data_IF_299034564762
#
_entry.id   IF_299034564762
#
_cell.length_a   1.000
_cell.length_b   1.000
_cell.length_c   1.000
_cell.angle_alpha   90.00
_cell.angle_beta   90.00
_cell.angle_gamma   90.00
#
_symmetry.space_group_name_H-M   'P 1'
#
loop_
_entity.id
_entity.type
_entity.pdbx_description
1 polymer ?
#
# COMPACT_ATOMS: atom_id res chain seq x y z
N UNK A 1 39.46 45.87 29.34
CA UNK A 1 39.45 44.16 29.18
C UNK A 1 38.00 43.51 28.91
N UNK A 2 37.64 43.79 28.40
CA UNK A 2 35.73 42.66 28.27
C UNK A 2 36.53 41.80 27.26
N UNK A 3 36.39 40.30 27.97
CA UNK A 3 36.43 39.35 27.06
C UNK A 3 35.42 38.99 26.20
N UNK A 4 35.85 38.14 25.14
CA UNK A 4 34.04 37.70 24.29
C UNK A 4 33.34 37.11 25.08
N UNK A 5 31.62 37.60 24.90
CA UNK A 5 30.74 36.96 25.22
C UNK A 5 30.98 35.66 24.34
N UNK A 6 29.94 34.76 25.43
CA UNK A 6 29.75 33.80 24.71
C UNK A 6 29.32 33.51 23.08
N UNK A 7 29.87 32.81 22.46
CA UNK A 7 29.83 32.30 21.26
C UNK A 7 28.10 31.91 21.26
N UNK A 8 26.69 32.44 20.82
CA UNK A 8 25.14 31.69 20.17
C UNK A 8 25.17 30.78 20.40
N UNK A 9 25.15 29.30 21.24
CA UNK A 9 25.29 28.43 21.07
C UNK A 9 24.48 27.51 19.77
N UNK A 10 25.07 26.67 19.10
CA UNK A 10 24.42 26.17 18.21
C UNK A 10 23.07 25.25 18.75
N UNK A 11 21.88 25.38 17.97
CA UNK A 11 21.01 24.92 18.30
C UNK A 11 20.93 23.34 18.80
N UNK A 12 20.41 23.05 19.84
CA UNK A 12 20.21 21.52 20.29
C UNK A 12 18.88 20.70 19.58
N UNK A 13 19.40 19.99 18.62
CA UNK A 13 18.98 19.68 17.94
C UNK A 13 18.75 18.16 17.80
N UNK A 14 17.34 17.72 18.45
CA UNK A 14 17.35 15.93 18.75
C UNK A 14 16.95 15.75 17.39
N UNK A 15 17.35 14.29 16.99
CA UNK A 15 17.05 13.56 15.96
C UNK A 15 16.89 12.20 16.01
N UNK A 16 16.05 11.34 16.06
CA UNK A 16 16.15 9.65 15.58
C UNK A 16 17.01 9.51 14.69
N UNK A 17 17.50 9.98 13.29
CA UNK A 17 17.89 9.66 12.45
C UNK A 17 19.55 8.24 12.97
N UNK A 18 20.11 8.43 13.64
CA UNK A 18 20.65 7.66 14.62
C UNK A 18 20.30 6.20 14.69
N UNK A 19 19.32 6.57 15.22
CA UNK A 19 18.28 4.74 15.53
C UNK A 19 17.81 4.30 14.24
N UNK A 20 17.05 5.15 13.33
CA UNK A 20 16.81 4.78 12.27
C UNK A 20 17.67 4.38 11.41
N UNK A 21 18.89 4.62 11.07
CA UNK A 21 20.33 4.16 10.50
C UNK A 21 20.80 2.79 11.27
N UNK A 22 20.97 2.84 12.50
CA UNK A 22 21.52 1.57 13.34
C UNK A 22 19.95 0.24 12.92
N UNK A 23 18.75 0.57 12.77
CA UNK A 23 17.74 -0.52 12.54
C UNK A 23 17.53 -0.58 11.21
N UNK A 24 18.48 0.24 9.95
CA UNK A 24 18.24 0.05 8.90
C UNK A 24 19.56 -0.86 8.54
N UNK A 25 20.94 -0.45 9.13
CA UNK A 25 21.77 -1.46 9.57
C UNK A 25 21.60 -2.42 9.68
N UNK A 26 21.25 -3.14 10.98
CA UNK A 26 20.73 -4.59 11.27
C UNK A 26 20.29 -5.27 10.49
N UNK A 27 19.02 -4.49 9.51
CA UNK A 27 18.29 -5.03 8.61
C UNK A 27 18.86 -5.54 7.42
N UNK A 28 19.50 -4.61 7.37
CA UNK A 28 20.43 -5.02 6.15
C UNK A 28 21.89 -6.25 6.04
N UNK A 29 21.93 -6.27 7.31
CA UNK A 29 22.82 -7.24 7.82
C UNK A 29 22.14 -8.81 7.65
N UNK A 30 21.02 -8.62 7.96
CA UNK A 30 19.99 -10.04 8.10
C UNK A 30 19.78 -10.28 6.81
N UNK A 31 19.85 -9.52 5.83
CA UNK A 31 20.07 -9.39 4.52
C UNK A 31 20.92 -9.63 3.92
N UNK A 32 22.27 -10.23 3.98
CA UNK A 32 23.34 -10.18 3.61
C UNK A 32 23.86 -9.10 2.81
N UNK A 33 23.45 -8.10 3.26
CA UNK A 33 23.62 -6.48 2.53
C UNK A 33 24.42 -5.48 3.47
N UNK A 34 25.39 -6.33 4.36
CA UNK A 34 26.05 -5.29 5.29
C UNK A 34 27.16 -3.85 4.78
N UNK A 35 26.45 -2.39 4.63
CA UNK A 35 26.66 -1.81 4.60
C UNK A 35 26.64 -0.24 5.00
N UNK A 36 27.31 0.55 5.94
CA UNK A 36 27.49 1.66 7.03
C UNK A 36 26.80 2.57 6.14
N UNK A 37 27.37 2.79 4.70
CA UNK A 37 27.38 3.80 3.55
C UNK A 37 25.72 3.55 3.07
N UNK A 38 25.09 2.31 3.00
CA UNK A 38 24.05 2.07 1.77
C UNK A 38 23.32 2.16 3.15
N UNK A 39 23.70 1.76 4.74
CA UNK A 39 22.42 2.19 5.91
C UNK A 39 22.26 3.49 5.76
N UNK A 40 22.74 4.48 5.72
CA UNK A 40 22.70 5.71 5.97
C UNK A 40 21.91 6.60 4.71
N UNK A 41 22.38 5.80 3.54
CA UNK A 41 21.58 6.48 2.06
C UNK A 41 20.28 5.56 2.33
N UNK A 42 19.86 4.12 2.66
CA UNK A 42 18.94 3.66 2.60
C UNK A 42 17.76 4.60 3.58
N UNK A 43 17.94 5.08 4.81
CA UNK A 43 17.73 5.65 5.71
C UNK A 43 17.40 6.99 5.25
N UNK A 44 17.78 6.99 4.42
CA UNK A 44 17.46 8.84 3.47
C UNK A 44 16.20 7.98 2.54
N UNK A 45 16.32 7.39 2.15
CA UNK A 45 15.30 6.84 0.86
C UNK A 45 14.23 6.93 1.91
N UNK A 46 14.06 5.98 2.92
CA UNK A 46 12.60 5.89 3.50
C UNK A 46 12.32 7.02 3.88
N UNK A 47 13.22 8.04 4.86
CA UNK A 47 12.33 9.52 5.39
C UNK A 47 12.38 9.73 4.14
N UNK A 48 12.88 10.36 3.02
CA UNK A 48 12.15 10.97 2.01
C UNK A 48 10.89 10.98 1.26
N UNK A 49 11.13 9.35 0.83
CA UNK A 49 9.76 8.62 0.45
C UNK A 49 8.81 8.79 1.45
N UNK A 50 8.67 8.78 2.43
CA UNK A 50 7.34 8.45 3.55
C UNK A 50 6.65 9.50 3.54
N UNK A 51 6.97 10.95 2.64
CA UNK A 51 6.38 11.74 2.46
C UNK A 51 6.65 12.35 1.31
N UNK A 52 7.01 11.71 0.22
CA UNK A 52 7.02 12.38 -1.05
C UNK A 52 6.16 12.66 -1.74
N UNK A 53 6.40 13.78 -2.75
CA UNK A 53 5.83 14.29 -3.21
C UNK A 53 5.72 15.42 -4.33
N UNK A 54 5.14 15.48 -5.11
CA UNK A 54 5.44 16.38 -6.78
C UNK A 54 3.87 17.38 -7.45
N UNK A 55 4.22 18.85 -7.46
CA UNK A 55 3.19 19.34 -7.57
C UNK A 55 2.27 19.37 -6.59
N UNK A 56 2.61 18.77 -5.00
CA UNK A 56 1.64 18.93 -4.00
C UNK A 56 0.51 17.17 -3.67
N UNK A 57 1.23 16.59 -4.88
CA UNK A 57 0.46 15.25 -4.80
C UNK A 57 1.36 14.39 -4.14
N UNK A 58 0.61 13.60 -3.30
CA UNK A 58 1.46 12.10 -3.12
C UNK A 58 1.77 10.93 -3.91
N UNK A 59 3.32 10.92 -4.38
CA UNK A 59 3.01 9.73 -4.92
C UNK A 59 3.66 8.41 -4.11
N UNK A 60 3.70 7.43 -4.56
CA UNK A 60 4.16 5.97 -3.78
C UNK A 60 5.14 5.33 -4.81
N UNK A 61 6.16 5.77 -5.31
CA UNK A 61 6.72 4.55 -5.88
C UNK A 61 7.44 3.68 -5.21
N UNK A 62 7.82 2.85 -5.75
CA UNK A 62 8.64 1.32 -5.28
C UNK A 62 9.75 1.73 -5.52
N UNK A 63 10.65 1.07 -4.74
CA UNK A 63 12.17 1.37 -5.04
C UNK A 63 12.77 -0.14 -4.67
N UNK A 64 13.83 -0.12 -5.08
CA UNK A 64 14.72 -2.08 -5.13
C UNK A 64 15.96 -1.41 -4.82
N UNK A 65 16.55 -1.68 -4.16
CA UNK A 65 18.31 -1.98 -3.99
C UNK A 65 18.77 -3.29 -4.10
N UNK A 66 19.75 -3.14 -5.03
CA UNK A 66 20.76 -4.97 -5.14
C UNK A 66 22.38 -4.42 -5.33
N UNK A 67 22.31 -5.87 -5.76
CA UNK A 67 24.31 -5.32 -6.04
C UNK A 67 24.06 -6.16 -7.40
N UNK A 68 23.55 -6.65 -8.07
CA UNK A 68 23.53 -7.24 -9.30
C UNK A 68 22.13 -6.98 -9.84
N UNK A 69 21.93 -5.96 -11.23
CA UNK A 69 21.12 -5.48 -11.97
C UNK A 69 20.02 -6.42 -12.77
N UNK A 70 20.66 -7.68 -13.53
CA UNK A 70 20.49 -8.85 -13.68
C UNK A 70 19.65 -9.55 -13.31
N UNK A 71 20.26 -10.32 -12.11
CA UNK A 71 19.60 -10.83 -11.08
C UNK A 71 18.66 -10.50 -10.33
N UNK A 72 18.49 -9.12 -9.83
CA UNK A 72 17.56 -8.56 -9.52
C UNK A 72 16.58 -8.18 -10.24
N UNK A 73 16.30 -7.87 -11.70
CA UNK A 73 15.09 -8.15 -12.77
C UNK A 73 15.18 -9.36 -12.89
N UNK A 74 15.64 -10.38 -13.14
CA UNK A 74 15.03 -11.99 -13.00
C UNK A 74 14.24 -12.37 -11.90
N UNK A 75 14.68 -11.82 -10.83
CA UNK A 75 13.88 -12.33 -9.56
C UNK A 75 12.70 -11.27 -9.55
N UNK A 76 12.72 -9.97 -9.78
CA UNK A 76 11.63 -9.04 -9.63
C UNK A 76 10.50 -9.08 -11.02
N UNK A 77 11.19 -9.90 -11.51
CA UNK A 77 9.99 -9.79 -13.21
C UNK A 77 9.95 -8.21 -13.80
N UNK A 78 11.53 -8.12 -13.60
CA UNK A 78 11.53 -6.25 -13.98
C UNK A 78 11.97 -6.74 -15.67
N UNK A 79 11.33 -5.98 -16.61
CA UNK A 79 11.93 -5.61 -17.74
C UNK A 79 12.12 -3.94 -18.09
N UNK A 80 12.86 -4.01 -19.25
CA UNK A 80 13.41 -2.44 -20.39
C UNK A 80 14.09 -1.98 -19.20
N UNK A 81 15.26 -2.24 -18.57
CA UNK A 81 15.76 -1.16 -17.37
C UNK A 81 16.31 -0.04 -18.10
N UNK A 82 15.97 1.26 -17.50
CA UNK A 82 16.74 2.50 -18.26
C UNK A 82 17.45 3.35 -17.18
N UNK A 83 18.33 3.20 -16.93
CA UNK A 83 19.93 4.43 -16.08
C UNK A 83 19.54 5.22 -16.74
N UNK A 84 19.37 6.21 -15.30
CA UNK A 84 19.23 7.72 -15.39
C UNK A 84 20.68 8.08 -14.45
N UNK A 85 21.20 7.87 -13.55
CA UNK A 85 22.58 8.63 -13.25
C UNK A 85 23.13 7.60 -12.29
N UNK A 86 24.07 7.65 -11.87
CA UNK A 86 25.07 7.65 -10.63
C UNK A 86 25.26 8.47 -9.49
N UNK A 87 25.59 8.32 -8.91
CA UNK A 87 27.11 9.34 -7.81
C UNK A 87 27.41 8.64 -6.45
N UNK A 88 28.42 8.99 -5.98
CA UNK A 88 28.52 8.41 -4.36
C UNK A 88 27.18 8.26 -3.49
N UNK A 89 27.29 7.19 -2.91
CA UNK A 89 26.70 6.60 -2.21
C UNK A 89 25.87 7.57 -0.32
N UNK A 90 25.64 8.47 -0.51
CA UNK A 90 25.04 9.53 -0.06
C UNK A 90 23.89 10.33 -0.28
N UNK A 91 23.19 11.04 0.74
CA UNK A 91 21.79 11.60 0.61
C UNK A 91 22.03 12.30 -0.49
N UNK A 92 22.54 13.07 -0.94
CA UNK A 92 22.68 13.90 -2.18
C UNK A 92 22.05 13.06 -3.83
N UNK A 93 22.86 11.75 -3.59
CA UNK A 93 22.41 10.66 -5.01
C UNK A 93 20.94 10.35 -4.31
N UNK A 94 20.64 9.95 -3.54
CA UNK A 94 19.44 9.60 -3.28
C UNK A 94 18.03 10.24 -3.62
N UNK A 95 18.17 12.13 -2.97
CA UNK A 95 17.16 12.65 -3.07
C UNK A 95 17.44 12.80 -4.88
N UNK A 96 18.36 13.10 -5.64
CA UNK A 96 18.38 12.95 -7.29
C UNK A 96 17.69 11.91 -7.92
N UNK A 97 18.38 10.67 -7.19
CA UNK A 97 17.67 9.03 -8.08
C UNK A 97 16.24 9.79 -7.43
N UNK A 98 15.21 9.86 -6.41
CA UNK A 98 14.07 10.12 -6.33
C UNK A 98 13.31 10.80 -7.23
N UNK A 99 13.74 12.50 -7.21
CA UNK A 99 13.19 13.21 -7.71
C UNK A 99 13.57 13.32 -9.44
N UNK A 100 14.49 12.55 -10.40
CA UNK A 100 14.56 11.94 -11.19
C UNK A 100 13.60 10.99 -11.56
N UNK A 101 13.26 9.62 -10.65
CA UNK A 101 12.64 8.47 -11.04
C UNK A 101 11.28 8.46 -10.66
N UNK A 102 10.59 9.29 -9.32
CA UNK A 102 9.58 8.69 -8.33
C UNK A 102 8.50 9.26 -9.53
N UNK A 103 8.72 10.22 -9.91
CA UNK A 103 7.54 10.89 -10.88
C UNK A 103 7.20 9.65 -12.18
N UNK A 104 8.03 8.77 -12.67
CA UNK A 104 7.98 7.90 -13.31
C UNK A 104 7.00 6.52 -13.09
N UNK A 105 7.32 6.43 -11.60
CA UNK A 105 6.40 4.99 -11.16
C UNK A 105 4.67 5.03 -10.90
N UNK A 106 4.54 7.11 -11.69
CA UNK A 106 2.86 6.44 -11.25
C UNK A 106 2.17 5.48 -12.16
N UNK A 107 1.45 4.44 -11.61
CA UNK A 107 0.43 3.77 -12.06
C UNK A 107 1.21 2.44 -11.74
N UNK A 108 2.49 2.21 -11.60
CA UNK A 108 3.26 1.20 -11.12
C UNK A 108 3.49 0.76 -12.35
N UNK A 109 3.44 1.34 -13.64
CA UNK A 109 4.16 0.37 -14.66
C UNK A 109 5.83 0.88 -14.90
N UNK A 110 6.39 1.28 -13.99
CA UNK A 110 7.80 1.64 -13.41
C UNK A 110 8.21 1.25 -12.08
N UNK A 111 9.24 0.77 -11.55
CA UNK A 111 10.13 0.77 -9.93
C UNK A 111 11.10 1.65 -10.48
N UNK A 112 11.63 2.02 -9.38
CA UNK A 112 13.16 2.75 -8.82
C UNK A 112 13.69 1.70 -8.82
N UNK A 113 15.17 1.62 -9.49
CA UNK A 113 16.10 0.85 -8.93
C UNK A 113 17.51 1.51 -8.54
N UNK A 114 18.10 1.13 -7.32
CA UNK A 114 19.37 1.63 -6.80
C UNK A 114 20.26 0.52 -6.60
N UNK A 115 21.47 0.82 -7.41
CA UNK A 115 22.83 -0.45 -7.78
C UNK A 115 23.53 0.09 -6.76
N UNK A 116 23.84 -1.04 -6.23
CA UNK A 116 25.47 -0.96 -5.23
C UNK A 116 26.65 -0.75 -6.47
N UNK A 117 27.35 0.20 -6.64
CA UNK A 117 29.03 -0.33 -7.22
C UNK A 117 30.25 0.33 -6.06
N UNK A 118 31.32 -0.37 -6.24
CA UNK A 118 32.08 -0.37 -5.38
C UNK A 118 32.57 1.11 -5.11
N UNK A 119 31.79 1.94 -5.46
CA UNK A 119 32.41 3.67 -5.35
C UNK A 119 31.08 4.46 -5.14
N UNK A 120 30.08 3.60 -5.11
CA UNK A 120 28.96 4.77 -5.47
C UNK A 120 27.63 3.69 -5.63
N UNK A 121 26.80 4.45 -5.73
CA UNK A 121 25.04 3.92 -6.53
C UNK A 121 24.92 4.32 -8.25
N UNK A 122 24.24 3.44 -8.65
CA UNK A 122 23.56 3.52 -9.86
C UNK A 122 22.36 3.39 -9.69
N UNK A 123 21.47 4.37 -10.80
CA UNK A 123 20.12 4.70 -10.51
C UNK A 123 19.33 4.44 -11.37
N UNK A 124 18.09 4.01 -11.61
CA UNK A 124 17.10 4.25 -12.84
C UNK A 124 15.95 3.50 -13.01
N UNK A 125 15.22 3.31 -13.65
CA UNK A 125 13.91 2.80 -13.65
C UNK A 125 13.73 1.52 -14.44
N UNK A 126 13.16 0.27 -13.87
CA UNK A 126 12.94 -0.75 -14.84
C UNK A 126 11.25 -1.04 -15.22
N UNK A 127 10.59 -1.82 -16.02
CA UNK A 127 9.15 -2.05 -16.26
C UNK A 127 9.01 -3.13 -15.61
N UNK A 128 7.74 -2.74 -15.08
CA UNK A 128 6.57 -3.77 -14.26
C UNK A 128 5.91 -4.07 -14.95
N UNK A 129 4.85 -5.17 -14.60
CA UNK A 129 3.72 -5.62 -15.08
C UNK A 129 2.54 -4.94 -13.96
N UNK A 130 1.50 -3.82 -14.42
CA UNK A 130 0.80 -3.60 -13.28
C UNK A 130 -0.80 -4.37 -14.09
N UNK A 131 -1.11 -5.40 -14.48
CA UNK A 131 -2.07 -5.95 -14.40
C UNK A 131 -2.41 -6.39 -12.79
N UNK A 132 -3.67 -7.03 -12.93
CA UNK A 132 -4.00 -7.19 -11.75
C UNK A 132 -3.63 -8.33 -11.17
N UNK A 133 -3.96 -9.68 -11.79
CA UNK A 133 -3.36 -10.85 -11.45
C UNK A 133 -2.18 -11.09 -11.79
N UNK A 134 -0.88 -10.15 -12.02
CA UNK A 134 0.20 -10.25 -12.32
C UNK A 134 0.87 -10.35 -10.88
N UNK A 135 1.38 -11.28 -10.42
CA UNK A 135 2.59 -10.71 -9.69
C UNK A 135 3.56 -9.68 -9.31
N UNK A 136 3.48 -9.11 -8.36
CA UNK A 136 3.94 -7.99 -8.09
C UNK A 136 5.71 -8.22 -7.70
N UNK A 137 6.66 -7.35 -8.24
CA UNK A 137 7.66 -7.62 -7.85
C UNK A 137 8.16 -7.48 -6.20
N UNK A 138 7.30 -6.97 -5.38
CA UNK A 138 7.39 -7.31 -4.30
C UNK A 138 7.15 -8.98 -3.64
N UNK A 139 5.71 -9.33 -4.31
CA UNK A 139 5.09 -10.59 -4.30
C UNK A 139 6.28 -11.85 -4.17
N UNK A 140 6.87 -11.42 -5.56
CA UNK A 140 8.23 -12.18 -6.05
C UNK A 140 9.17 -12.03 -5.16
N UNK A 141 9.37 -10.90 -4.46
CA UNK A 141 10.42 -10.67 -3.39
C UNK A 141 10.18 -11.79 -2.49
N UNK A 142 9.13 -11.97 -1.87
CA UNK A 142 8.19 -12.50 -0.49
C UNK A 142 8.25 -13.86 -0.75
N UNK A 143 8.11 -14.41 -2.14
CA UNK A 143 7.57 -15.79 -2.68
C UNK A 143 9.63 -16.35 -2.90
N UNK A 144 10.24 -15.43 -2.54
CA UNK A 144 11.75 -15.74 -3.15
C UNK A 144 12.47 -16.67 -1.99
N UNK A 145 12.28 -17.81 -1.78
CA UNK A 145 12.80 -18.90 -0.78
C UNK A 145 14.60 -18.43 -0.77
N UNK A 146 15.25 -18.27 -2.04
CA UNK A 146 16.38 -18.23 -2.08
C UNK A 146 16.96 -16.72 -1.83
N UNK A 147 17.97 -16.55 -0.82
CA UNK A 147 19.09 -15.41 -0.47
C UNK A 147 19.96 -14.93 -1.35
N UNK A 148 19.94 -15.62 -2.34
CA UNK A 148 21.44 -15.71 -3.12
C UNK A 148 21.60 -14.54 -4.01
N UNK A 149 19.89 -13.62 -4.16
CA UNK A 149 20.26 -12.63 -5.16
C UNK A 149 19.96 -11.74 -4.00
N UNK A 150 20.84 -10.71 -3.62
CA UNK A 150 20.98 -9.27 -2.55
C UNK A 150 19.91 -8.31 -2.88
N UNK A 151 18.79 -8.23 -2.46
CA UNK A 151 17.96 -7.49 -2.98
C UNK A 151 16.71 -7.11 -1.76
N UNK A 152 16.67 -5.33 -1.74
CA UNK A 152 15.61 -5.29 -0.65
C UNK A 152 14.57 -4.63 -1.30
N UNK A 153 13.33 -4.18 -0.83
CA UNK A 153 12.45 -3.74 -1.80
C UNK A 153 12.01 -2.76 -0.64
N UNK A 154 11.56 -1.78 -1.02
CA UNK A 154 10.82 -0.56 -0.39
C UNK A 154 9.77 -0.39 -0.94
N UNK A 155 8.59 0.16 0.01
CA UNK A 155 7.57 0.22 -0.01
C UNK A 155 7.19 1.15 0.71
N UNK A 156 5.84 2.50 0.38
CA UNK A 156 5.00 2.94 1.51
C UNK A 156 3.86 3.14 0.79
N UNK A 157 3.76 2.18 2.50
CA UNK A 157 2.52 1.66 2.60
C UNK A 157 0.93 2.29 3.09
N UNK A 158 1.87 3.48 3.74
CA UNK A 158 0.70 4.62 4.45
C UNK A 158 1.46 6.17 4.60
N UNK A 159 0.89 7.05 4.84
CA UNK A 159 1.95 8.04 5.07
C UNK A 159 2.79 7.58 6.81
N UNK A 160 4.23 8.07 6.50
CA UNK A 160 5.32 7.64 7.50
C UNK A 160 4.87 6.21 7.67
N UNK A 161 4.67 5.33 7.16
CA UNK A 161 4.54 3.26 7.13
C UNK A 161 5.52 2.90 6.03
N UNK A 162 6.59 2.63 6.13
CA UNK A 162 7.44 2.10 4.83
C UNK A 162 7.49 0.64 5.36
N UNK A 163 7.38 -0.12 4.11
CA UNK A 163 7.50 -1.52 4.45
C UNK A 163 9.26 -1.84 3.73
N UNK A 164 10.13 -2.16 4.81
CA UNK A 164 10.79 -2.87 3.85
C UNK A 164 11.31 -4.25 3.66
N UNK A 165 11.82 -4.72 2.66
CA UNK A 165 11.07 -6.19 2.30
C UNK A 165 12.44 -6.82 1.66
N UNK A 166 13.32 -7.91 1.93
CA UNK A 166 14.06 -8.79 1.80
C UNK A 166 13.58 -10.35 0.95
N UNK A 167 14.32 -11.10 0.55
CA UNK A 167 14.28 -12.23 0.16
C UNK A 167 13.89 -13.32 1.54
N UNK A 168 14.02 -14.49 1.62
CA UNK A 168 13.76 -15.60 2.85
C UNK A 168 12.85 -15.45 3.54
N UNK A 169 11.69 -14.15 3.03
CA UNK A 169 10.49 -13.60 4.11
C UNK A 169 10.94 -12.36 5.47
N UNK A 170 12.01 -12.05 5.09
CA UNK A 170 12.82 -11.40 5.51
C UNK A 170 11.77 -9.51 5.46
N UNK A 171 11.33 -9.49 6.69
CA UNK A 171 10.07 -7.85 6.68
C UNK A 171 10.29 -7.10 7.97
N UNK A 172 10.06 -5.67 7.58
CA UNK A 172 10.02 -5.14 8.85
C UNK A 172 9.14 -4.11 8.52
N UNK A 173 8.58 -3.22 9.29
CA UNK A 173 7.49 -1.57 9.36
C UNK A 173 8.60 -0.80 10.13
N UNK A 174 8.60 0.30 9.02
CA UNK A 174 9.10 1.50 9.79
C UNK A 174 8.24 2.65 10.08
N UNK A 175 7.69 3.04 11.23
CA UNK A 175 7.37 3.75 11.40
C UNK A 175 7.67 5.14 11.44
N UNK A 176 7.54 6.09 10.41
CA UNK A 176 8.46 7.47 10.93
C UNK A 176 7.68 8.67 10.99
N UNK A 177 6.70 7.90 12.17
CA UNK A 177 5.77 8.90 13.34
C UNK A 177 5.67 8.31 14.96
N UNK A 178 5.08 9.46 16.03
CA UNK A 178 4.91 9.19 16.98
C UNK A 178 3.74 7.66 17.12
N UNK A 179 3.28 7.37 15.89
CA UNK A 179 1.86 6.45 16.11
C UNK A 179 2.56 5.62 16.87
N UNK A 180 0.92 5.44 17.69
CA UNK A 180 1.70 3.67 18.85
C UNK A 180 2.12 2.36 17.93
N UNK A 181 2.67 1.19 18.60
CA UNK A 181 3.43 0.49 17.92
C UNK A 181 2.24 -0.71 18.00
N UNK A 182 1.31 -0.46 18.59
CA UNK A 182 0.11 -1.03 18.29
C UNK A 182 -0.57 -1.70 17.74
N UNK A 183 -0.61 -0.69 16.28
CA UNK A 183 -1.65 -1.11 15.87
C UNK A 183 -1.06 -1.91 14.27
N UNK A 184 -2.19 -2.98 13.69
CA UNK A 184 -2.25 -3.94 12.62
C UNK A 184 -1.14 -3.10 11.67
N UNK A 185 -0.16 -3.63 10.54
CA UNK A 185 0.20 -3.32 9.56
C UNK A 185 -0.77 -2.71 9.06
N UNK A 186 -1.22 -2.00 7.73
CA UNK A 186 -1.95 -1.66 6.46
C UNK A 186 -1.95 -3.31 5.35
N UNK A 187 -1.44 -4.25 5.55
CA UNK A 187 -1.68 -5.05 4.75
C UNK A 187 -2.28 -5.88 5.32
N UNK A 188 -1.94 -6.13 6.61
CA UNK A 188 -2.95 -7.14 7.39
C UNK A 188 -4.45 -6.89 7.23
N UNK A 189 -4.97 -5.62 8.06
CA UNK A 189 -5.89 -4.98 7.87
C UNK A 189 -6.54 -5.21 6.18
N UNK A 190 -5.95 -5.03 5.01
CA UNK A 190 -6.68 -5.10 4.04
C UNK A 190 -6.60 -6.77 3.65
N UNK A 191 -5.69 -7.57 3.62
CA UNK A 191 -5.77 -9.20 3.77
C UNK A 191 -7.22 -9.59 4.92
N UNK A 192 -7.65 -9.01 5.66
CA UNK A 192 -8.79 -9.14 6.42
C UNK A 192 -10.44 -9.21 5.32
N UNK A 193 -9.95 -7.92 5.04
CA UNK A 193 -11.30 -6.90 4.14
C UNK A 193 -11.23 -8.01 2.43
N UNK A 194 -10.08 -8.09 1.98
CA UNK A 194 -9.97 -8.86 0.83
C UNK A 194 -10.51 -10.72 1.21
N UNK A 195 -10.13 -11.17 2.25
CA UNK A 195 -10.55 -12.45 2.88
C UNK A 195 -12.02 -12.16 3.08
N UNK A 196 -12.71 -11.27 3.90
CA UNK A 196 -14.66 -10.82 3.50
C UNK A 196 -14.84 -10.88 2.59
N UNK A 197 -14.38 -10.02 1.49
CA UNK A 197 -15.28 -9.86 -0.23
C UNK A 197 -15.01 -11.48 -0.77
N UNK A 198 -13.72 -12.65 -0.29
CA UNK A 198 -13.95 -13.72 -0.79
C UNK A 198 -14.69 -14.69 -0.49
N UNK A 199 -15.33 -14.52 0.78
CA UNK A 199 -15.39 -16.18 2.03
C UNK A 199 -16.33 -16.99 1.22
N UNK A 200 -17.47 -16.73 0.63
CA UNK A 200 -18.25 -17.25 -0.06
C UNK A 200 -18.03 -17.76 -1.65
N UNK A 201 -16.60 -17.26 -2.04
CA UNK A 201 -16.37 -17.51 -3.92
C UNK A 201 -15.70 -19.06 -3.49
N UNK A 202 -15.82 -19.79 -4.22
CA UNK A 202 -15.92 -21.16 -4.85
C UNK A 202 -14.19 -21.67 -4.71
N UNK A 203 -13.71 -22.49 -3.91
CA UNK A 203 -12.49 -22.29 -3.69
C UNK A 203 -11.71 -22.61 -4.72
N UNK A 204 -11.89 -22.65 -5.98
CA UNK A 204 -10.92 -22.73 -6.99
C UNK A 204 -10.58 -21.17 -7.84
N UNK A 205 -11.40 -20.57 -7.45
CA UNK A 205 -11.63 -18.66 -7.60
C UNK A 205 -10.98 -18.00 -6.59
N UNK A 206 -11.40 -18.85 -5.68
CA UNK A 206 -10.95 -17.87 -4.06
C UNK A 206 -9.89 -17.27 -3.75
N UNK A 207 -8.56 -17.86 -4.42
CA UNK A 207 -7.37 -17.53 -3.93
C UNK A 207 -6.93 -15.90 -5.10
N UNK A 208 -7.26 -16.55 -6.66
CA UNK A 208 -7.25 -15.15 -7.49
C UNK A 208 -7.90 -14.38 -7.53
N UNK A 209 -9.46 -14.40 -6.98
CA UNK A 209 -10.28 -13.56 -6.01
C UNK A 209 -9.47 -12.78 -5.43
N UNK A 210 -9.03 -13.39 -4.27
CA UNK A 210 -8.72 -12.40 -2.86
C UNK A 210 -7.02 -12.02 -3.26
N UNK A 211 -6.44 -12.41 -4.45
CA UNK A 211 -5.21 -11.64 -5.00
C UNK A 211 -5.89 -9.93 -5.44
N UNK A 212 -6.75 -10.44 -6.68
CA UNK A 212 -7.11 -9.12 -7.33
C UNK A 212 -7.82 -8.02 -6.08
N UNK A 213 -9.05 -8.72 -5.27
CA UNK A 213 -9.26 -7.90 -4.40
C UNK A 213 -8.33 -6.89 -3.16
N UNK A 214 -6.93 -8.28 -2.92
CA UNK A 214 -6.34 -7.43 -2.19
C UNK A 214 -5.37 -6.17 -2.59
N UNK A 215 -5.14 -6.42 -4.13
CA UNK A 215 -4.04 -5.44 -5.51
C UNK A 215 -4.64 -4.11 -5.22
N UNK A 216 -6.15 -4.05 -5.45
CA UNK A 216 -6.88 -3.09 -6.06
C UNK A 216 -7.04 -1.88 -4.88
N UNK A 217 -7.50 -3.13 -3.05
CA UNK A 217 -7.40 -2.50 -2.41
C UNK A 217 -6.27 -1.48 -1.87
N UNK A 218 -5.04 -2.36 -2.12
CA UNK A 218 -3.96 -1.69 -1.67
C UNK A 218 -3.35 -0.27 -2.34
N UNK A 219 -4.01 -0.60 -3.41
CA UNK A 219 -3.91 0.67 -4.31
C UNK A 219 -4.98 1.98 -3.92
N UNK A 220 -5.90 1.90 -3.34
CA UNK A 220 -6.77 2.73 -2.77
C UNK A 220 -6.11 3.23 -1.59
N UNK A 221 -5.70 2.25 -0.76
CA UNK A 221 -4.94 2.68 0.25
C UNK A 221 -3.89 3.85 0.24
N UNK A 222 -3.14 4.00 -1.00
CA UNK A 222 -2.25 4.63 -1.60
C UNK A 222 -2.70 6.12 -2.25
N UNK A 223 -4.14 6.21 -2.15
CA UNK A 223 -4.99 7.64 -2.84
C UNK A 223 -4.56 8.44 -1.69
N UNK A 224 -5.20 9.87 -1.99
CA UNK A 224 -4.92 10.59 -0.94
C UNK A 224 -6.20 10.99 0.22
N UNK A 225 -7.46 10.18 -0.19
CA UNK A 225 -9.25 10.39 0.38
C UNK A 225 -9.01 8.95 1.39
N UNK A 226 -9.86 9.04 2.52
CA UNK A 226 -10.66 7.91 3.07
C UNK A 226 -11.34 7.49 2.50
N UNK A 227 -11.76 6.25 2.82
CA UNK A 227 -12.15 4.96 2.58
C UNK A 227 -13.71 4.41 3.13
N UNK A 228 -14.57 3.69 2.89
CA UNK A 228 -15.54 3.35 3.62
C UNK A 228 -16.17 2.17 2.53
N UNK A 229 -15.71 0.61 3.36
CA UNK A 229 -16.44 -0.34 2.81
C UNK A 229 -17.08 -1.29 3.91
N UNK A 230 -18.32 -1.94 3.00
CA UNK A 230 -19.39 -2.42 3.54
C UNK A 230 -19.52 -3.80 2.87
N UNK A 231 -19.50 -4.81 3.72
CA UNK A 231 -19.40 -6.31 2.84
C UNK A 231 -20.58 -6.84 3.32
N UNK A 232 -21.30 -7.51 2.48
CA UNK A 232 -22.86 -8.17 2.39
C UNK A 232 -22.33 -9.81 2.55
N UNK A 233 -23.17 -10.23 2.98
CA UNK A 233 -23.39 -11.60 2.77
C UNK A 233 -23.81 -12.38 1.51
N UNK A 234 -23.20 -12.86 0.57
CA UNK A 234 -23.97 -13.77 -0.56
C UNK A 234 -25.65 -13.59 -0.95
N UNK A 235 -26.47 -13.82 0.39
CA UNK A 235 -27.45 -13.67 0.11
C UNK A 235 -28.58 -12.60 0.29
N UNK A 236 -27.34 -11.36 0.87
CA UNK A 236 -28.11 -10.56 0.50
C UNK A 236 -27.44 -9.04 -0.70
N UNK A 237 -28.90 -9.04 -1.37
CA UNK A 237 -28.94 -8.34 -2.36
C UNK A 237 -28.55 -6.06 -1.94
N UNK A 238 -29.15 -6.04 -0.59
CA UNK A 238 -29.14 -4.68 0.25
C UNK A 238 -29.23 -4.57 1.68
N UNK A 239 -29.21 -3.98 2.10
CA UNK A 239 -29.64 -3.78 3.96
C UNK A 239 -30.32 -2.35 4.12
N UNK A 240 -31.11 -2.73 4.53
CA UNK A 240 -31.90 -1.38 5.19
C UNK A 240 -31.24 -0.62 5.98
N UNK A 241 -30.20 -0.89 6.19
CA UNK A 241 -29.06 0.57 7.13
C UNK A 241 -28.73 1.47 5.96
N UNK A 242 -28.89 0.99 4.77
CA UNK A 242 -28.65 1.79 3.19
C UNK A 242 -29.81 2.40 3.31
N UNK A 243 -29.83 4.09 3.18
CA UNK A 243 -30.57 4.67 2.83
C UNK A 243 -30.55 6.33 1.41
N UNK A 244 -29.40 5.76 1.47
CA UNK A 244 -29.11 6.54 -0.16
C UNK A 244 -27.86 6.03 -0.39
N UNK A 245 -27.84 6.50 -1.95
CA UNK A 245 -26.79 6.00 -2.76
C UNK A 245 -27.05 5.41 -4.44
N UNK A 246 -25.84 4.67 -4.65
CA UNK A 246 -25.89 4.31 -6.26
C UNK A 246 -25.82 2.48 -6.12
N UNK A 247 -26.71 1.98 -6.17
CA UNK A 247 -26.90 0.70 -6.37
C UNK A 247 -26.45 0.37 -7.87
N UNK A 248 -25.92 -0.98 -8.47
CA UNK A 248 -25.84 -1.06 -9.50
C UNK A 248 -27.35 -2.10 -9.66
N UNK A 249 -27.64 -2.00 -10.57
CA UNK A 249 -29.37 -2.38 -11.30
C UNK A 249 -28.58 -3.88 -11.40
N UNK A 250 -27.58 -4.22 -11.60
CA UNK A 250 -27.07 -5.44 -11.70
C UNK A 250 -25.75 -5.63 -10.88
N UNK A 251 -25.55 -6.46 -9.79
CA UNK A 251 -23.96 -6.72 -9.17
C UNK A 251 -22.97 -7.32 -10.36
N UNK A 252 -22.06 -6.40 -9.88
CA UNK A 252 -21.05 -6.67 -11.06
C UNK A 252 -19.97 -8.11 -10.39
N UNK A 253 -20.34 -8.88 -10.97
CA UNK A 253 -19.48 -10.15 -10.79
C UNK A 253 -17.98 -10.28 -11.08
N UNK A 254 -16.94 -10.13 -10.46
CA UNK A 254 -15.63 -9.64 -10.56
C UNK A 254 -15.33 -11.12 -10.88
N UNK A 255 -15.82 -11.90 -10.04
CA UNK A 255 -14.89 -13.39 -9.79
C UNK A 255 -15.31 -14.24 -11.19
N UNK A 256 -16.25 -13.89 -11.62
CA UNK A 256 -16.89 -14.49 -13.42
C UNK A 256 -16.00 -14.05 -14.38
N UNK A 257 -15.38 -12.51 -14.07
CA UNK A 257 -14.31 -11.43 -15.16
C UNK A 257 -13.09 -12.45 -14.65
N UNK A 258 -12.78 -12.58 -13.50
CA UNK A 258 -11.24 -13.43 -13.62
C UNK A 258 -11.52 -14.89 -13.72
N UNK A 259 -12.28 -15.71 -13.96
CA UNK A 259 -12.83 -16.73 -14.02
C UNK A 259 -12.58 -17.16 -15.92
N UNK A 260 -13.29 -15.99 -16.35
CA UNK A 260 -13.57 -15.93 -17.99
C UNK A 260 -12.06 -15.76 -17.86
N UNK A 261 -11.25 -14.91 -17.88
CA UNK A 261 -9.97 -13.73 -18.23
C UNK A 261 -9.11 -15.88 -17.98
N UNK A 262 -9.26 -16.39 -17.15
CA UNK A 262 -7.88 -17.62 -16.59
C UNK A 262 -8.61 -18.47 -17.83
N UNK A 263 -9.98 -19.02 -17.99
CA UNK A 263 -10.60 -19.99 -18.88
C UNK A 263 -9.75 -19.78 -20.61
N UNK A 264 -9.63 -18.38 -20.91
CA UNK A 264 -9.47 -17.64 -22.11
C UNK A 264 -8.55 -16.14 -21.93
N UNK A 265 -7.10 -16.20 -22.32
CA UNK A 265 -6.51 -15.40 -21.54
C UNK A 265 -6.97 -14.80 -22.72
N UNK A 266 -7.63 -13.57 -23.87
CA UNK A 266 -7.62 -12.82 -24.49
C UNK A 266 -7.70 -11.60 -24.53
N UNK A 267 -7.36 -10.66 -25.26
CA UNK A 267 -7.11 -8.91 -25.46
C UNK A 267 -8.84 -8.34 -24.33
N UNK A 268 -9.44 -9.22 -24.40
CA UNK A 268 -11.29 -8.46 -24.44
C UNK A 268 -10.90 -8.93 -22.41
N UNK A 269 -10.83 -10.18 -22.66
CA UNK A 269 -11.39 -10.68 -21.23
C UNK A 269 -10.00 -9.71 -20.03
N UNK A 270 -8.85 -9.65 -20.70
CA UNK A 270 -8.02 -9.10 -20.05
C UNK A 270 -8.08 -7.37 -20.00
N UNK A 271 -9.08 -6.91 -20.77
CA UNK A 271 -9.26 -5.56 -21.01
C UNK A 271 -10.23 -5.52 -19.40
N UNK A 272 -11.53 -6.45 -19.26
CA UNK A 272 -12.28 -6.50 -18.64
C UNK A 272 -12.16 -6.70 -17.31
N UNK A 273 -11.03 -6.96 -16.78
CA UNK A 273 -10.54 -7.25 -15.63
C UNK A 273 -9.78 -6.06 -15.20
N UNK A 274 -9.03 -5.11 -16.41
CA UNK A 274 -8.08 -3.96 -15.83
C UNK A 274 -9.58 -3.23 -15.64
N UNK A 275 -10.28 -2.82 -16.36
CA UNK A 275 -11.93 -2.42 -16.12
C UNK A 275 -12.26 -2.37 -14.80
N UNK A 276 -12.51 -3.95 -14.59
CA UNK A 276 -12.85 -3.74 -12.96
C UNK A 276 -12.72 -3.39 -12.14
N UNK A 277 -10.97 -3.44 -12.33
CA UNK A 277 -9.96 -2.64 -11.20
C UNK A 277 -9.80 -0.89 -11.17
N UNK A 278 -10.14 -0.39 -12.42
CA UNK A 278 -10.37 0.63 -12.37
C UNK A 278 -11.56 1.42 -11.83
N UNK A 279 -13.00 0.69 -11.92
CA UNK A 279 -13.85 0.88 -11.88
C UNK A 279 -13.95 0.92 -9.87
N UNK A 280 -13.89 -0.32 -9.30
CA UNK A 280 -13.53 -0.15 -8.19
C UNK A 280 -12.50 0.84 -7.42
N UNK A 281 -11.79 1.38 -8.11
CA UNK A 281 -10.75 2.19 -7.02
C UNK A 281 -11.74 3.42 -7.17
N UNK A 282 -12.13 3.91 -8.21
CA UNK A 282 -13.17 5.30 -8.53
C UNK A 282 -14.17 4.97 -7.77
N UNK A 283 -14.80 3.77 -7.60
CA UNK A 283 -16.06 3.57 -6.56
C UNK A 283 -15.64 3.87 -5.09
N UNK A 284 -14.41 3.09 -4.79
CA UNK A 284 -14.01 3.42 -3.55
C UNK A 284 -13.40 5.06 -2.97
N UNK A 285 -12.94 5.82 -4.44
CA UNK A 285 -12.53 6.83 -3.93
C UNK A 285 -13.45 7.83 -4.12
N UNK A 286 -14.97 8.09 -4.54
CA UNK A 286 -15.83 8.54 -4.31
C UNK A 286 -16.30 8.75 -2.46
N UNK A 287 -17.14 9.95 -2.17
CA UNK A 287 -17.82 9.66 -1.12
C UNK A 287 -18.32 8.74 -0.70
N UNK A 288 -18.69 8.53 0.51
CA UNK A 288 -19.81 7.70 1.38
C UNK A 288 -19.31 6.22 1.30
N UNK A 289 -20.19 5.08 1.19
CA UNK A 289 -19.35 3.60 1.38
C UNK A 289 -19.80 2.91 -0.17
N UNK A 290 -18.78 1.96 -0.28
CA UNK A 290 -18.42 1.35 -0.96
C UNK A 290 -19.29 -0.37 -0.82
N UNK A 291 -20.09 -0.62 -1.56
CA UNK A 291 -20.97 -2.17 -1.17
C UNK A 291 -20.41 -3.15 -1.87
N UNK A 292 -20.20 -4.03 -1.03
CA UNK A 292 -19.32 -5.30 -1.57
C UNK A 292 -20.43 -6.78 -1.18
N UNK A 293 -19.77 -7.79 -1.98
CA UNK A 293 -20.25 -8.87 -1.22
C UNK A 293 -19.47 -9.70 -1.65
N UNK A 294 -19.64 -10.82 -0.06
CA UNK A 294 -18.67 -11.86 0.14
C UNK A 294 -18.66 -12.51 -1.03
N UNK A 295 -19.14 -12.69 -1.64
CA UNK A 295 -18.80 -13.68 -3.50
C UNK A 295 -18.19 -12.72 -4.20
N UNK A 296 -17.61 -12.26 -3.77
CA UNK A 296 -16.95 -10.76 -4.78
C UNK A 296 -17.61 -10.09 -5.72
N UNK A 297 -18.30 -9.66 -5.61
CA UNK A 297 -19.78 -8.98 -6.38
C UNK A 297 -19.60 -7.50 -5.93
N UNK A 298 -19.41 -6.71 -6.82
CA UNK A 298 -19.89 -5.48 -6.27
C UNK A 298 -21.28 -4.91 -6.71
N UNK A 299 -21.46 -4.28 -5.27
CA UNK A 299 -22.98 -4.06 -5.51
C UNK A 299 -23.34 -2.30 -5.45
N UNK A 300 -22.34 -1.46 -5.18
CA UNK A 300 -23.03 0.16 -5.32
C UNK A 300 -21.78 0.76 -4.62
N UNK A 301 -21.86 1.82 -4.35
CA UNK A 301 -20.86 3.07 -3.91
C UNK A 301 -21.53 4.18 -3.50
N UNK A 302 -20.91 5.48 -3.08
CA UNK A 302 -21.63 6.06 -2.82
C UNK A 302 -22.84 6.39 -1.69
N UNK A 303 -22.88 4.78 -1.28
CA UNK A 303 -24.20 4.69 -0.10
C UNK A 303 -23.69 5.27 1.50
N UNK A 304 -24.76 5.57 1.76
CA UNK A 304 -25.12 6.32 3.21
C UNK A 304 -25.65 5.60 3.88
N UNK A 305 -25.64 5.57 5.10
CA UNK A 305 -26.74 5.12 6.43
C UNK A 305 -27.22 5.84 7.37
N UNK A 306 -28.30 5.40 7.92
CA UNK A 306 -28.98 6.29 8.90
C UNK A 306 -27.92 6.30 9.97
N UNK A 307 -27.53 7.64 10.39
CA UNK A 307 -26.91 7.91 11.92
C UNK A 307 -28.12 7.38 13.21
N UNK A 308 -28.35 6.33 14.24
CA UNK A 308 -28.77 6.30 15.13
C UNK A 308 -28.78 7.41 16.08
N UNK A 309 -29.89 8.42 16.29
CA UNK A 309 -29.91 9.55 17.37
C UNK A 309 -29.19 9.51 18.84
N UNK A 310 -28.47 8.25 19.10
CA UNK A 310 -28.05 7.97 20.30
C UNK A 310 -26.96 7.93 19.85
N UNK A 311 -25.99 8.08 18.43
CA UNK A 311 -24.72 8.40 18.05
C UNK A 311 -24.71 9.94 17.92
N UNK A 312 -25.79 10.57 17.38
CA UNK A 312 -25.20 11.71 17.96
C UNK A 312 -25.73 12.59 19.44
N UNK A 313 -25.85 11.95 20.42
CA UNK A 313 -25.86 12.57 21.61
C UNK A 313 -24.67 11.95 22.48
N UNK A 314 -23.90 10.84 22.34
CA UNK A 314 -22.63 10.68 22.84
C UNK A 314 -21.75 11.47 22.86
N UNK A 315 -21.33 12.79 24.36
CA UNK A 315 -20.37 13.85 24.23
C UNK A 315 -19.18 12.80 23.87
N UNK A 316 -18.65 12.40 24.21
CA UNK A 316 -17.62 10.91 23.89
C UNK A 316 -16.86 10.41 22.83
N UNK A 317 -17.66 10.20 21.76
CA UNK A 317 -17.21 9.41 20.42
C UNK A 317 -15.97 10.86 19.64
N UNK A 318 -14.55 10.71 20.42
CA UNK A 318 -13.54 11.25 19.15
C UNK A 318 -13.32 10.31 17.65
N UNK A 319 -13.85 11.50 17.01
CA UNK A 319 -13.59 10.87 15.25
C UNK A 319 -14.41 11.62 14.57
N UNK A 320 -13.81 11.90 12.99
CA UNK A 320 -14.90 12.57 12.20
C UNK A 320 -15.86 11.87 11.27
N UNK A 321 -16.92 12.22 10.43
CA UNK A 321 -18.19 11.42 9.87
C UNK A 321 -17.66 10.14 9.69
N UNK A 322 -16.68 9.72 8.95
CA UNK A 322 -16.38 8.55 8.36
C UNK A 322 -16.30 7.77 9.49
N UNK A 323 -15.30 8.12 10.46
CA UNK A 323 -15.00 7.43 11.82
C UNK A 323 -17.05 6.89 12.84
N UNK A 324 -17.48 8.01 12.80
CA UNK A 324 -19.19 7.17 13.09
C UNK A 324 -19.63 6.43 12.48
N UNK A 325 -19.70 6.88 10.76
CA UNK A 325 -20.43 5.62 9.64
C UNK A 325 -19.82 4.25 10.10
N UNK A 326 -18.35 3.93 10.25
CA UNK A 326 -17.88 2.95 10.34
C UNK A 326 -18.38 2.18 11.24
N UNK A 327 -18.63 2.60 12.91
CA UNK A 327 -18.92 2.39 13.79
C UNK A 327 -20.74 1.63 14.08
N UNK A 328 -21.46 2.92 13.40
CA UNK A 328 -22.43 2.38 12.66
C UNK A 328 -22.62 0.76 11.81
N UNK A 329 -21.69 0.87 11.14
CA UNK A 329 -21.37 -0.64 10.24
C UNK A 329 -21.13 -1.88 11.24
N UNK A 330 -19.83 -1.47 11.98
CA UNK A 330 -20.09 -2.56 13.08
C UNK A 330 -21.20 -3.03 13.81
N UNK A 331 -21.75 -2.23 14.29
CA UNK A 331 -23.09 -2.43 15.02
C UNK A 331 -24.07 -3.37 14.22
N UNK A 332 -23.87 -3.42 13.05
CA UNK A 332 -24.72 -4.12 12.25
C UNK A 332 -23.85 -5.64 11.43
N UNK A 333 -22.42 -5.88 12.29
CA UNK A 333 -22.02 -6.88 12.16
C UNK A 333 -22.93 -8.15 12.17
N UNK A 334 -22.64 -9.36 11.64
CA UNK A 334 -23.06 -10.97 12.10
C UNK A 334 -24.92 -10.85 11.82
N UNK A 335 -25.13 -9.62 11.92
CA UNK A 335 -26.81 -9.72 11.65
C UNK A 335 -26.87 -8.99 9.86
N UNK A 336 -26.81 -8.25 9.25
CA UNK A 336 -26.96 -7.39 8.38
C UNK A 336 -25.59 -7.98 7.43
N UNK A 337 -24.46 -7.39 7.50
CA UNK A 337 -23.12 -7.22 7.46
C UNK A 337 -22.15 -8.36 7.84
N UNK A 338 -20.87 -9.13 6.61
CA UNK A 338 -19.81 -9.51 6.84
C UNK A 338 -18.84 -9.14 7.49
N UNK A 339 -18.33 -7.80 6.90
CA UNK A 339 -17.44 -7.08 7.22
C UNK A 339 -17.75 -5.40 6.95
N UNK A 340 -16.77 -4.68 8.12
CA UNK A 340 -17.11 -3.70 7.83
C UNK A 340 -15.21 -3.04 7.50
N UNK A 341 -15.39 -1.48 6.49
CA UNK A 341 -13.91 -1.48 6.91
C UNK A 341 -13.45 0.04 6.88
N UNK A 342 -12.64 0.58 7.44
CA UNK A 342 -12.34 1.78 6.99
C UNK A 342 -10.96 2.35 7.24
N UNK A 343 -10.54 3.32 6.10
CA UNK A 343 -9.67 4.43 6.06
C UNK A 343 -9.49 5.92 6.52
N UNK A 344 -9.26 6.07 7.13
CA UNK A 344 -9.39 7.90 7.73
C UNK A 344 -8.76 8.91 6.92
N UNK A 345 -8.49 9.93 6.86
CA UNK A 345 -7.81 10.63 6.24
C UNK A 345 -6.55 11.00 6.76
N UNK A 346 -6.39 10.84 7.82
CA UNK A 346 -5.48 10.26 9.17
C UNK A 346 -4.39 9.53 9.25
N UNK A 347 -5.10 8.37 8.50
CA UNK A 347 -3.99 6.96 8.00
C UNK A 347 -4.75 5.99 9.31
N UNK A 348 -5.80 6.22 9.49
CA UNK A 348 -6.37 4.84 10.14
C UNK A 348 -6.99 4.18 9.47
N UNK A 349 -6.23 2.85 10.17
CA UNK A 349 -7.02 1.76 8.61
C UNK A 349 -7.63 0.50 9.94
N UNK A 350 -8.83 0.29 9.91
CA UNK A 350 -9.52 -1.00 10.42
C UNK A 350 -10.38 -1.99 9.57
N UNK A 351 -10.74 -2.59 9.88
CA UNK A 351 -11.63 -3.77 9.30
C UNK A 351 -12.08 -4.96 10.65
N UNK A 352 -13.28 -4.51 11.04
CA UNK A 352 -14.17 -5.90 11.67
C UNK A 352 -14.94 -6.82 10.56
N UNK A 353 -14.81 -7.63 11.14
CA UNK A 353 -15.94 -9.06 10.39
C UNK A 353 -16.72 -9.72 11.58
N UNK A 354 -17.33 -10.20 11.29
CA UNK A 354 -18.48 -10.75 12.39
C UNK A 354 -18.27 -12.14 12.82
#
# INVERSE_FOLDING_TARGET
MTGPGPEAGSPLILSFRHLLTESVGAFLDEADMTCPLTADALSELLVTLSRYREEGALLFPTAFLGDDLGAMLELLGGHDPIPIGSGPRNRATIQRALKQCAPLGQGRWWALYLLREPEGLTYGIFRTDPFPLAETPLERLRHAQDRGVRVVGVLQLADNIIELRAGGGLVRHVYLSGARVDLEPPSVVLDSLASAVTEQVLPSSREHARGFFRRVMFEVMQSSHGTLVAVLPRERAGSALFVDGILLPRPMDVVALLDRHHATPDGSAASAVRASAQLLRGMMATDGITVLRADGCILGYNVFVRHPETLARQPAFFGGARRRTFEVLCAALGGELAAAFIRSQDGDVACRRA
#
